data_IF_965620812865
#
_entry.id   IF_965620812865
#
_cell.length_a   1.000
_cell.length_b   1.000
_cell.length_c   1.000
_cell.angle_alpha   90.00
_cell.angle_beta   90.00
_cell.angle_gamma   90.00
#
_symmetry.space_group_name_H-M   'P 1'
#
loop_
_entity.id
_entity.type
_entity.pdbx_description
1 polymer ?
#
# COMPACT_ATOMS: atom_id res chain seq x y z
N UNK A 1 -26.51 0.87 2.25
CA UNK A 1 -26.50 2.25 2.01
C UNK A 1 -26.77 2.07 0.13
N UNK A 2 -27.61 2.84 0.11
CA UNK A 2 -28.19 3.25 -1.57
C UNK A 2 -27.01 4.19 -1.30
N UNK A 3 -26.31 4.62 -2.35
CA UNK A 3 -25.38 5.76 -3.01
C UNK A 3 -26.54 5.92 -4.19
N UNK A 4 -27.04 7.20 -4.10
CA UNK A 4 -27.76 7.80 -4.99
C UNK A 4 -26.55 8.51 -6.04
N UNK A 5 -26.42 7.64 -7.51
CA UNK A 5 -25.04 8.13 -8.02
C UNK A 5 -25.92 9.15 -9.71
N UNK A 6 -25.79 10.63 -9.27
CA UNK A 6 -26.51 11.57 -10.17
C UNK A 6 -26.41 10.92 -12.28
N UNK A 7 -27.73 10.79 -12.20
CA UNK A 7 -26.95 10.13 -13.80
C UNK A 7 -26.53 10.71 -15.25
N UNK A 8 -25.07 11.90 -14.58
CA UNK A 8 -24.39 12.35 -15.60
C UNK A 8 -23.16 11.56 -15.45
N UNK A 9 -23.06 10.66 -15.06
CA UNK A 9 -21.64 10.16 -14.55
C UNK A 9 -21.46 9.67 -16.10
N UNK A 10 -20.10 10.02 -16.37
CA UNK A 10 -19.69 9.32 -17.57
C UNK A 10 -18.99 7.44 -17.11
N UNK A 11 -19.72 6.84 -18.53
CA UNK A 11 -18.99 5.52 -18.61
C UNK A 11 -17.35 6.05 -18.73
N UNK A 12 -16.60 4.91 -17.61
CA UNK A 12 -17.13 4.21 -16.31
C UNK A 12 -17.46 5.06 -15.48
N UNK A 13 -18.42 4.58 -14.74
CA UNK A 13 -18.94 5.41 -13.79
C UNK A 13 -17.71 4.71 -12.33
N UNK A 14 -18.18 6.05 -11.08
CA UNK A 14 -17.43 6.06 -10.07
C UNK A 14 -17.08 4.23 -9.03
N UNK A 15 -18.16 3.76 -9.52
CA UNK A 15 -17.95 2.45 -8.90
C UNK A 15 -17.43 1.40 -9.72
N UNK A 16 -17.20 1.49 -10.58
CA UNK A 16 -16.20 0.50 -12.01
C UNK A 16 -14.50 0.35 -11.09
N UNK A 17 -13.89 1.14 -10.60
CA UNK A 17 -12.57 1.07 -9.82
C UNK A 17 -12.21 0.32 -8.88
N UNK A 18 -13.65 0.64 -7.58
CA UNK A 18 -13.61 -0.38 -6.73
C UNK A 18 -13.89 -1.85 -7.11
N UNK A 19 -15.36 -1.88 -7.65
CA UNK A 19 -15.57 -3.00 -8.08
C UNK A 19 -14.30 -4.47 -8.89
N UNK A 20 -13.50 -3.40 -10.10
CA UNK A 20 -12.41 -4.34 -10.61
C UNK A 20 -11.23 -4.46 -9.10
N UNK A 21 -10.83 -3.48 -8.35
CA UNK A 21 -9.93 -3.62 -7.50
C UNK A 21 -10.35 -5.14 -6.58
N UNK A 22 -12.08 -4.99 -6.18
CA UNK A 22 -12.62 -5.63 -5.55
C UNK A 22 -12.22 -7.28 -5.72
N UNK A 23 -12.54 -7.61 -7.06
CA UNK A 23 -12.60 -8.67 -8.33
C UNK A 23 -11.14 -9.17 -7.97
N UNK A 24 -10.06 -8.22 -8.32
CA UNK A 24 -8.49 -8.73 -8.54
C UNK A 24 -8.05 -9.00 -7.34
N UNK A 25 -8.55 -8.21 -5.95
CA UNK A 25 -8.31 -8.64 -4.43
C UNK A 25 -9.12 -10.02 -3.87
N UNK A 26 -9.94 -10.34 -4.38
CA UNK A 26 -10.33 -11.69 -4.40
C UNK A 26 -9.94 -13.24 -5.00
N UNK A 27 -9.65 -12.48 -6.66
CA UNK A 27 -8.48 -13.52 -7.22
C UNK A 27 -7.33 -13.90 -6.96
N UNK A 28 -6.50 -12.57 -6.21
CA UNK A 28 -5.67 -13.21 -5.66
C UNK A 28 -5.66 -13.62 -4.02
N UNK A 29 -6.49 -12.98 -3.31
CA UNK A 29 -6.69 -14.16 -2.28
C UNK A 29 -7.01 -15.61 -2.18
N UNK A 30 -7.63 -15.80 -3.49
CA UNK A 30 -8.27 -17.56 -3.77
C UNK A 30 -6.82 -18.68 -4.02
N UNK A 31 -6.13 -17.48 -4.89
CA UNK A 31 -5.10 -17.96 -5.80
C UNK A 31 -4.21 -18.33 -4.45
N UNK A 32 -3.87 -17.41 -3.38
CA UNK A 32 -2.99 -17.52 -2.52
C UNK A 32 -3.38 -18.79 -1.44
N UNK A 33 -4.18 -18.93 -0.99
CA UNK A 33 -5.25 -19.87 -0.28
C UNK A 33 -5.02 -21.25 -1.07
N UNK A 34 -5.44 -21.30 -2.62
CA UNK A 34 -5.23 -22.57 -3.01
C UNK A 34 -3.97 -23.36 -3.61
N UNK A 35 -2.52 -21.98 -3.25
CA UNK A 35 -1.27 -22.15 -3.19
C UNK A 35 -0.90 -23.07 -2.26
N UNK A 36 -1.44 -22.21 -1.11
CA UNK A 36 -0.93 -22.14 0.85
C UNK A 36 -1.20 -23.61 0.99
N UNK A 37 -2.59 -24.52 0.56
CA UNK A 37 -3.10 -24.95 0.76
C UNK A 37 -2.31 -26.42 -0.03
N UNK A 38 -2.17 -26.54 -1.51
CA UNK A 38 -1.70 -27.32 -2.13
C UNK A 38 -0.17 -27.79 -1.86
N UNK A 39 0.83 -26.45 -1.40
CA UNK A 39 2.10 -26.32 -1.19
C UNK A 39 2.25 -25.84 0.35
N UNK A 40 2.25 -26.33 1.19
CA UNK A 40 2.54 -26.10 2.36
C UNK A 40 3.92 -25.60 2.41
N UNK A 41 4.78 -24.60 2.64
CA UNK A 41 5.98 -23.83 2.32
C UNK A 41 6.80 -25.01 3.18
N UNK A 42 7.14 -25.82 2.70
CA UNK A 42 8.69 -26.47 3.21
C UNK A 42 9.68 -25.29 3.24
N UNK A 43 10.41 -25.79 4.08
CA UNK A 43 11.45 -24.82 5.10
C UNK A 43 12.45 -24.73 3.87
N UNK A 44 12.73 -23.79 2.93
CA UNK A 44 13.66 -23.36 1.85
C UNK A 44 15.17 -24.44 2.73
N UNK A 45 15.60 -25.14 1.93
CA UNK A 45 16.50 -25.99 2.17
C UNK A 45 18.32 -24.88 2.16
N UNK A 46 18.28 -23.98 1.45
CA UNK A 46 19.19 -22.88 1.32
C UNK A 46 19.17 -22.11 2.65
N UNK A 47 17.82 -22.03 3.31
CA UNK A 47 17.89 -21.16 4.54
C UNK A 47 18.49 -22.44 5.49
N UNK A 48 19.99 -22.03 6.36
CA UNK A 48 20.68 -22.51 7.08
C UNK A 48 19.65 -21.91 8.81
N UNK A 49 19.49 -23.58 9.76
CA UNK A 49 18.51 -22.91 10.67
C UNK A 49 19.83 -23.04 11.60
N UNK A 50 19.56 -21.29 11.82
CA UNK A 50 20.41 -21.18 13.05
C UNK A 50 20.64 -21.81 14.17
N UNK A 51 21.68 -22.16 14.98
CA UNK A 51 22.27 -23.58 15.64
C UNK A 51 21.70 -23.53 16.94
N UNK A 52 20.70 -22.68 17.13
CA UNK A 52 19.87 -22.42 18.31
C UNK A 52 18.50 -22.84 18.19
N UNK A 53 18.20 -23.86 16.71
CA UNK A 53 17.16 -24.69 16.77
C UNK A 53 15.78 -23.85 16.81
N UNK A 54 15.62 -22.43 17.23
CA UNK A 54 14.04 -21.88 17.22
C UNK A 54 14.05 -21.20 15.28
N UNK A 55 13.24 -21.89 14.98
CA UNK A 55 12.26 -21.32 14.30
C UNK A 55 11.47 -20.15 14.38
N UNK A 56 11.67 -18.85 14.38
CA UNK A 56 11.13 -17.73 14.82
C UNK A 56 9.72 -17.48 13.79
N UNK A 57 8.73 -18.35 13.88
CA UNK A 57 7.35 -18.24 14.41
C UNK A 57 6.97 -17.06 14.65
N UNK A 58 7.98 -16.21 15.49
CA UNK A 58 7.44 -14.88 15.74
C UNK A 58 6.99 -13.99 15.07
N UNK A 59 5.51 -13.52 14.95
CA UNK A 59 5.24 -12.29 14.41
C UNK A 59 5.76 -11.36 14.90
N UNK A 60 6.31 -10.56 13.79
CA UNK A 60 7.27 -9.43 14.26
C UNK A 60 6.30 -8.48 14.40
N UNK A 61 6.03 -8.38 15.88
CA UNK A 61 5.20 -7.42 16.74
C UNK A 61 5.44 -5.81 15.95
N UNK A 62 6.75 -5.75 15.89
CA UNK A 62 7.46 -4.09 15.88
C UNK A 62 7.42 -3.75 14.48
N UNK A 63 7.31 -4.57 13.53
CA UNK A 63 7.15 -4.28 11.87
C UNK A 63 5.72 -4.16 12.17
N UNK A 64 4.81 -4.93 12.47
CA UNK A 64 3.27 -4.38 12.52
C UNK A 64 3.33 -3.64 12.88
N UNK A 65 3.47 -2.77 14.42
CA UNK A 65 3.35 -1.37 15.04
C UNK A 65 3.67 -0.43 14.42
N UNK A 66 4.73 -0.69 13.38
CA UNK A 66 5.44 0.21 12.39
C UNK A 66 4.43 0.60 11.73
N UNK A 67 3.85 -0.55 10.45
CA UNK A 67 3.06 -0.19 9.80
C UNK A 67 1.73 0.05 10.26
N UNK A 68 1.44 0.03 11.41
CA UNK A 68 0.17 0.45 11.72
C UNK A 68 0.28 2.38 12.48
N UNK A 69 1.59 2.35 13.03
CA UNK A 69 1.35 4.14 13.03
C UNK A 69 2.16 4.42 12.01
N UNK A 70 2.60 4.25 10.98
CA UNK A 70 2.27 4.96 9.87
C UNK A 70 1.17 4.46 9.26
N UNK A 71 0.71 4.23 8.86
CA UNK A 71 -0.42 4.01 8.53
C UNK A 71 -2.49 5.39 9.36
N UNK A 72 -1.58 5.36 10.76
CA UNK A 72 -1.99 6.24 11.58
C UNK A 72 -1.48 7.67 11.19
N UNK A 73 -0.30 7.96 11.07
CA UNK A 73 0.19 9.03 10.45
C UNK A 73 0.10 9.20 9.16
N UNK A 74 -0.50 8.13 8.05
CA UNK A 74 -0.55 8.64 6.62
C UNK A 74 -2.34 9.45 6.79
N UNK A 75 -3.15 8.93 7.74
CA UNK A 75 -4.59 9.36 7.67
C UNK A 75 -4.68 10.97 8.48
N UNK A 76 -3.40 11.35 9.61
CA UNK A 76 -3.53 12.43 10.27
C UNK A 76 -3.19 13.74 9.00
N UNK A 77 -1.86 12.65 8.39
CA UNK A 77 -1.21 13.86 8.00
C UNK A 77 -1.95 14.02 6.24
N UNK A 78 -2.41 13.48 5.70
CA UNK A 78 -3.33 13.47 4.85
C UNK A 78 -3.63 14.86 4.66
N UNK A 79 -4.44 15.73 5.38
CA UNK A 79 -5.01 16.89 5.18
C UNK A 79 -3.99 18.22 4.74
N UNK A 80 -3.03 17.72 5.96
CA UNK A 80 -1.81 19.23 6.25
C UNK A 80 -1.02 18.84 5.08
N UNK A 81 -0.46 17.58 4.96
CA UNK A 81 1.04 17.23 3.84
C UNK A 81 0.27 17.15 2.47
N UNK A 82 -0.88 17.05 2.29
CA UNK A 82 -1.40 16.68 1.30
C UNK A 82 -1.21 14.80 0.53
N UNK A 83 -1.35 14.22 -0.29
CA UNK A 83 -1.83 12.91 -0.72
C UNK A 83 0.22 12.26 -0.92
N UNK A 84 0.51 13.02 -1.65
CA UNK A 84 1.97 12.62 -2.32
C UNK A 84 3.26 12.49 -0.61
N UNK A 85 3.28 13.42 0.12
CA UNK A 85 3.88 13.66 1.07
C UNK A 85 3.53 12.78 2.07
N UNK A 86 2.52 12.11 2.57
CA UNK A 86 1.83 11.38 3.37
C UNK A 86 1.96 10.14 2.42
N UNK A 87 1.60 9.70 1.35
CA UNK A 87 1.92 8.49 0.94
C UNK A 87 3.98 7.72 0.65
N UNK A 88 4.14 9.07 0.18
CA UNK A 88 5.59 8.53 0.56
C UNK A 88 5.94 8.16 2.05
N UNK A 89 5.73 9.21 2.84
CA UNK A 89 5.77 8.73 4.44
C UNK A 89 5.68 7.34 4.80
N UNK A 90 3.93 7.06 4.33
CA UNK A 90 3.67 5.78 4.24
C UNK A 90 4.55 4.42 4.22
N UNK A 91 4.79 4.45 2.46
CA UNK A 91 5.69 4.03 1.88
C UNK A 91 7.01 3.54 2.42
N UNK A 92 7.96 4.83 3.10
CA UNK A 92 8.66 4.60 3.85
C UNK A 92 9.09 4.17 4.80
N UNK A 93 8.30 4.33 5.91
CA UNK A 93 7.58 3.42 7.04
C UNK A 93 7.57 1.98 6.80
N UNK A 94 6.73 1.88 5.73
CA UNK A 94 6.76 -0.13 5.93
C UNK A 94 8.00 -0.08 5.19
N UNK A 95 8.67 0.24 4.36
CA UNK A 95 9.74 -0.36 3.41
C UNK A 95 11.02 -0.67 4.81
N UNK A 96 10.58 0.22 5.95
CA UNK A 96 11.94 0.70 7.17
C UNK A 96 11.55 -0.60 8.05
N UNK A 97 9.75 -0.78 8.20
CA UNK A 97 9.20 -2.02 8.91
C UNK A 97 9.47 -3.35 8.33
N UNK A 98 9.69 -3.26 6.90
CA UNK A 98 10.33 -4.48 6.35
C UNK A 98 11.92 -4.94 6.02
N UNK A 99 12.28 -4.13 7.36
CA UNK A 99 14.20 -4.40 7.14
C UNK A 99 14.82 -3.92 6.28
N UNK A 100 14.30 -2.64 5.46
CA UNK A 100 14.99 -2.35 4.98
C UNK A 100 16.26 -1.18 5.25
N UNK A 101 17.76 -1.36 4.75
CA UNK A 101 18.75 -0.89 5.17
C UNK A 101 19.26 0.47 4.34
N UNK A 102 18.86 0.45 3.56
CA UNK A 102 18.89 1.93 2.54
C UNK A 102 17.79 3.00 2.67
N UNK A 103 18.10 3.63 3.79
CA UNK A 103 17.12 4.96 3.62
C UNK A 103 16.60 6.03 3.04
N UNK A 104 17.82 6.20 2.55
CA UNK A 104 17.88 7.16 1.05
C UNK A 104 17.18 6.86 -0.06
N UNK A 105 17.41 5.41 -0.49
CA UNK A 105 17.17 5.33 -1.94
C UNK A 105 15.72 4.63 -1.41
N UNK A 106 14.90 4.63 -0.38
CA UNK A 106 13.51 4.18 -0.03
C UNK A 106 12.94 5.45 0.04
N UNK A 107 13.13 6.56 0.90
CA UNK A 107 12.69 7.55 0.62
C UNK A 107 12.40 8.15 -0.81
N UNK A 108 13.95 8.24 -1.69
CA UNK A 108 13.50 8.39 -3.35
C UNK A 108 12.57 7.44 -3.84
N UNK A 109 12.46 5.92 -3.61
CA UNK A 109 11.56 5.29 -4.56
C UNK A 109 10.20 5.90 -3.76
N UNK A 110 10.12 6.08 -3.09
CA UNK A 110 8.66 6.66 -1.84
C UNK A 110 7.98 7.16 -2.73
N UNK A 111 8.97 9.01 -2.72
CA UNK A 111 8.66 9.70 -3.58
C UNK A 111 8.09 9.33 -5.03
N UNK A 112 8.89 8.25 -5.75
CA UNK A 112 8.55 8.42 -7.10
C UNK A 112 7.25 7.81 -7.06
N UNK A 113 7.19 6.66 -6.52
CA UNK A 113 6.03 5.80 -6.54
C UNK A 113 4.86 7.03 -6.07
N UNK A 114 4.87 7.70 -5.38
CA UNK A 114 3.70 8.34 -5.31
C UNK A 114 3.72 9.43 -5.94
N UNK A 115 4.29 9.90 -6.90
CA UNK A 115 4.05 11.02 -7.79
C UNK A 115 3.62 10.25 -8.65
N UNK A 116 4.03 9.03 -9.35
CA UNK A 116 3.71 7.75 -10.46
C UNK A 116 2.19 7.85 -9.98
N UNK A 117 1.39 7.40 -8.72
CA UNK A 117 0.37 7.11 -8.62
C UNK A 117 -0.38 8.05 -8.73
N UNK A 118 -0.02 9.29 -8.16
CA UNK A 118 -0.79 10.97 -8.38
C UNK A 118 -1.19 11.38 -9.57
N UNK A 119 -0.08 11.03 -10.42
CA UNK A 119 -0.36 11.40 -12.01
C UNK A 119 -0.69 10.18 -13.10
N UNK A 120 -1.19 8.46 -12.06
CA UNK A 120 -1.82 7.86 -13.02
C UNK A 120 -3.30 8.33 -12.48
N UNK A 121 -4.04 8.63 -11.13
CA UNK A 121 -4.91 9.34 -10.59
C UNK A 121 -5.54 10.26 -11.13
N UNK A 122 -4.54 11.45 -11.23
CA UNK A 122 -4.82 12.53 -12.13
C UNK A 122 -5.20 12.72 -13.52
N UNK A 123 -4.32 12.32 -14.13
CA UNK A 123 -4.19 12.59 -15.69
C UNK A 123 -5.16 11.13 -16.68
N UNK A 124 -5.11 9.61 -15.44
CA UNK A 124 -5.94 8.57 -16.26
C UNK A 124 -7.57 8.55 -15.41
N UNK A 125 -7.57 9.54 -14.26
CA UNK A 125 -9.01 9.07 -14.22
C UNK A 125 -10.16 10.24 -13.69
N UNK A 126 -8.82 11.69 -14.05
CA UNK A 126 -9.66 12.59 -13.60
C UNK A 126 -10.28 12.87 -12.18
N UNK A 127 -9.26 12.41 -11.47
CA UNK A 127 -9.27 12.56 -10.00
C UNK A 127 -8.67 13.34 -8.91
N UNK A 128 -9.13 14.68 -8.46
CA UNK A 128 -8.13 15.79 -7.74
C UNK A 128 -7.80 15.17 -6.74
N UNK A 129 -6.93 14.63 -6.58
CA UNK A 129 -6.53 14.48 -4.90
C UNK A 129 -6.29 15.32 -3.97
N UNK A 130 -6.12 15.45 -2.82
CA UNK A 130 -6.02 16.95 -2.02
C UNK A 130 -4.31 16.60 -2.38
N UNK A 131 -3.71 17.98 -2.51
CA UNK A 131 -3.04 18.65 -2.68
C UNK A 131 -2.23 19.35 -1.48
N UNK A 132 -3.05 19.47 -0.62
CA UNK A 132 -2.17 19.88 0.22
C UNK A 132 -1.68 20.65 0.55
N UNK A 133 -0.45 21.14 1.33
CA UNK A 133 0.50 22.11 1.11
C UNK A 133 1.20 22.43 -0.57
N UNK A 134 1.73 21.60 -1.10
CA UNK A 134 2.03 21.31 -2.77
C UNK A 134 -0.05 21.93 -3.85
N UNK A 135 -0.86 21.97 -3.31
CA UNK A 135 -2.07 22.73 -3.88
C UNK A 135 -1.77 24.13 -3.94
N UNK A 136 -0.50 24.99 -3.52
CA UNK A 136 -0.20 26.17 -3.76
C UNK A 136 0.73 26.97 -5.14
N UNK A 137 1.23 25.46 -5.89
CA UNK A 137 2.32 25.44 -6.28
C UNK A 137 1.99 25.13 -7.71
N UNK A 138 0.37 24.90 -7.79
CA UNK A 138 0.50 24.15 -9.23
C UNK A 138 -1.28 24.86 -9.62
#
# INVERSE_FOLDING_TARGET
IVIDIPGSAATPGPAFFPIILTICAYLIAGLLTVQTLRHPDEPDPDIVPPATGQWRTQSDWRALGLVLAGLIAFTVLLIPLGWILSAALLFWIVAHAMGSTRPVLDIAVSLVVSCAVQAFFSAGLGLNLPAGILGGLF
#
